data_IF_800237572120
#
_entry.id   IF_800237572120
#
_cell.length_a   1.000
_cell.length_b   1.000
_cell.length_c   1.000
_cell.angle_alpha   90.00
_cell.angle_beta   90.00
_cell.angle_gamma   90.00
#
_symmetry.space_group_name_H-M   'P 1'
#
loop_
_entity.id
_entity.type
_entity.pdbx_description
1 polymer ?
#
# COMPACT_ATOMS: atom_id res chain seq x y z
N UNK A 1 12.68 -60.43 50.40
CA UNK A 1 13.21 -61.02 48.74
C UNK A 1 11.66 -60.53 47.95
N UNK A 2 10.49 -61.58 49.02
CA UNK A 2 9.26 -62.09 48.42
C UNK A 2 8.48 -60.50 48.61
N UNK A 3 8.59 -59.50 49.30
CA UNK A 3 8.26 -58.37 49.23
C UNK A 3 8.31 -57.54 47.83
N UNK A 4 9.92 -57.62 47.33
CA UNK A 4 10.30 -56.67 46.39
C UNK A 4 9.86 -57.24 44.98
N UNK A 5 9.76 -58.74 45.19
CA UNK A 5 9.02 -59.16 43.91
C UNK A 5 8.11 -58.82 43.36
N UNK A 6 7.07 -58.57 44.76
CA UNK A 6 5.50 -58.32 44.28
C UNK A 6 5.09 -57.05 44.06
N UNK A 7 6.50 -55.94 44.48
CA UNK A 7 6.30 -54.73 44.41
C UNK A 7 6.70 -54.38 42.63
N UNK A 8 7.55 -55.10 42.12
CA UNK A 8 8.31 -55.10 40.74
C UNK A 8 7.13 -55.42 40.05
N UNK A 9 6.19 -56.84 40.33
CA UNK A 9 5.37 -57.25 39.30
C UNK A 9 4.21 -56.14 39.01
N UNK A 10 4.06 -55.67 40.30
CA UNK A 10 2.69 -54.59 40.88
C UNK A 10 3.29 -53.17 39.38
N UNK A 11 4.78 -52.25 39.98
CA UNK A 11 5.15 -51.66 39.12
C UNK A 11 5.05 -52.05 37.25
N UNK A 12 5.82 -53.10 37.46
CA UNK A 12 5.89 -53.40 35.62
C UNK A 12 4.37 -53.54 35.00
N UNK A 13 2.96 -53.84 35.82
CA UNK A 13 2.13 -54.09 35.44
C UNK A 13 1.44 -52.84 35.15
N UNK A 14 1.68 -51.96 35.98
CA UNK A 14 0.80 -50.02 36.07
C UNK A 14 1.77 -50.11 34.78
N UNK A 15 2.95 -50.35 34.74
CA UNK A 15 3.80 -49.46 33.59
C UNK A 15 2.93 -50.03 32.51
N UNK A 16 2.57 -51.21 31.93
CA UNK A 16 1.97 -51.94 30.70
C UNK A 16 0.80 -51.38 30.62
N UNK A 17 0.06 -51.09 31.63
CA UNK A 17 -1.42 -51.07 31.51
C UNK A 17 -1.35 -49.29 30.98
N UNK A 18 -0.47 -48.55 31.65
CA UNK A 18 -0.26 -47.35 30.86
C UNK A 18 0.27 -47.47 29.77
N UNK A 19 0.83 -47.65 29.13
CA UNK A 19 1.64 -48.35 27.35
C UNK A 19 0.27 -48.21 26.87
N UNK A 20 -0.87 -49.40 27.50
CA UNK A 20 -1.75 -49.59 26.81
C UNK A 20 -2.67 -48.91 26.81
N UNK A 21 -3.09 -47.85 27.51
CA UNK A 21 -4.11 -47.16 27.88
C UNK A 21 -3.67 -45.39 26.77
N UNK A 22 -2.38 -45.39 26.43
CA UNK A 22 -1.66 -44.35 25.84
C UNK A 22 -1.53 -44.64 24.47
N UNK A 23 -1.33 -45.97 23.52
CA UNK A 23 -1.17 -45.74 22.05
C UNK A 23 0.36 -46.07 22.16
N UNK A 24 1.04 -46.65 23.05
CA UNK A 24 2.33 -46.16 23.41
C UNK A 24 3.64 -46.79 22.45
N UNK A 25 3.16 -47.36 21.38
CA UNK A 25 3.68 -48.05 21.10
C UNK A 25 5.00 -47.53 19.50
N UNK A 26 5.02 -45.65 19.66
CA UNK A 26 5.36 -44.80 18.69
C UNK A 26 5.54 -44.03 18.81
N UNK A 27 5.99 -43.41 20.61
CA UNK A 27 6.04 -42.35 20.89
C UNK A 27 7.28 -41.02 20.76
N UNK A 28 8.40 -41.79 20.95
CA UNK A 28 9.33 -40.95 20.22
C UNK A 28 9.39 -40.92 19.23
N UNK A 29 8.94 -41.34 17.81
CA UNK A 29 8.95 -41.23 16.73
C UNK A 29 7.84 -39.99 16.60
N UNK A 30 6.76 -40.09 17.17
CA UNK A 30 6.09 -39.02 17.40
C UNK A 30 6.04 -37.66 17.84
N UNK A 31 6.79 -37.76 18.51
CA UNK A 31 7.73 -36.72 19.35
C UNK A 31 8.59 -36.03 18.43
N UNK A 32 9.44 -36.61 17.99
CA UNK A 32 10.28 -36.34 17.05
C UNK A 32 10.07 -35.54 15.55
N UNK A 33 8.78 -36.47 15.08
CA UNK A 33 7.95 -35.33 13.84
C UNK A 33 7.05 -34.51 14.17
N UNK A 34 6.23 -34.21 15.44
CA UNK A 34 5.75 -33.39 15.74
C UNK A 34 6.73 -31.60 15.89
N UNK A 35 7.93 -31.95 16.68
CA UNK A 35 9.36 -31.33 16.77
C UNK A 35 9.71 -30.60 15.66
N UNK A 36 9.39 -31.18 14.52
CA UNK A 36 10.07 -31.31 13.27
C UNK A 36 9.07 -30.32 12.23
N UNK A 37 7.51 -30.42 13.07
CA UNK A 37 6.78 -29.51 12.24
C UNK A 37 6.43 -28.33 13.16
N UNK A 38 6.87 -28.12 14.33
CA UNK A 38 6.97 -27.02 14.98
C UNK A 38 7.51 -26.30 14.71
N UNK A 39 9.04 -26.37 14.30
CA UNK A 39 9.92 -25.82 14.17
C UNK A 39 9.81 -25.37 12.59
N UNK A 40 9.23 -26.18 11.52
CA UNK A 40 8.91 -25.54 10.29
C UNK A 40 7.53 -24.63 10.49
N UNK A 41 6.81 -24.96 11.49
CA UNK A 41 5.71 -23.80 11.90
C UNK A 41 6.27 -22.35 11.85
N UNK A 42 7.44 -23.09 12.84
CA UNK A 42 7.69 -21.26 13.54
C UNK A 42 8.28 -20.52 12.45
N UNK A 43 9.13 -21.09 11.95
CA UNK A 43 10.14 -21.10 10.85
C UNK A 43 9.00 -19.60 9.36
N UNK A 44 7.95 -20.63 9.61
CA UNK A 44 6.98 -20.09 8.28
C UNK A 44 6.36 -19.26 8.75
N UNK A 45 5.93 -19.38 10.29
CA UNK A 45 5.61 -17.89 10.91
C UNK A 45 6.42 -16.85 10.84
N UNK A 46 7.61 -16.65 11.67
CA UNK A 46 8.77 -15.63 11.40
C UNK A 46 9.08 -14.73 9.69
N UNK A 47 9.10 -16.23 8.95
CA UNK A 47 8.98 -15.37 7.73
C UNK A 47 7.56 -14.58 7.04
N UNK A 48 6.76 -14.91 7.35
CA UNK A 48 5.17 -14.45 7.24
C UNK A 48 5.26 -13.18 8.11
N UNK A 49 6.01 -12.82 9.22
CA UNK A 49 6.14 -12.09 10.16
C UNK A 49 6.98 -10.44 9.55
N UNK A 50 8.12 -10.77 9.08
CA UNK A 50 9.27 -10.37 8.74
C UNK A 50 8.50 -9.96 7.14
N UNK A 51 7.90 -10.43 6.24
CA UNK A 51 6.77 -9.95 4.98
C UNK A 51 5.70 -9.28 5.39
N UNK A 52 5.54 -9.29 6.22
CA UNK A 52 4.16 -8.45 7.09
C UNK A 52 4.98 -6.97 7.10
N UNK A 53 6.17 -7.11 8.18
CA UNK A 53 7.00 -5.82 8.63
C UNK A 53 7.51 -4.90 7.21
N UNK A 54 7.52 -5.57 6.23
CA UNK A 54 8.11 -4.89 4.91
C UNK A 54 7.07 -4.25 4.56
N UNK A 55 5.97 -4.86 4.11
CA UNK A 55 4.75 -4.86 4.00
C UNK A 55 4.31 -3.15 3.87
N UNK A 56 4.33 -3.16 6.05
CA UNK A 56 3.57 -2.10 6.19
C UNK A 56 5.08 -1.06 6.60
N UNK A 57 6.04 -1.23 5.89
CA UNK A 57 7.09 -0.06 5.44
C UNK A 57 6.37 0.62 4.38
N UNK A 58 6.46 -0.10 3.04
CA UNK A 58 6.13 0.39 1.89
C UNK A 58 4.68 0.58 1.58
N UNK A 59 4.05 0.57 2.28
CA UNK A 59 2.22 1.33 2.43
C UNK A 59 2.43 2.58 3.54
N UNK A 60 3.66 2.17 4.09
CA UNK A 60 4.03 3.91 4.78
C UNK A 60 4.82 5.01 3.90
N UNK A 61 5.84 4.54 3.46
CA UNK A 61 6.63 5.61 2.45
C UNK A 61 5.62 5.56 1.50
N UNK A 62 4.86 4.64 0.90
CA UNK A 62 4.31 5.16 -0.45
C UNK A 62 3.16 6.18 0.23
N UNK A 63 2.35 5.84 1.43
CA UNK A 63 1.43 6.94 1.33
C UNK A 63 1.79 8.45 1.82
N UNK A 64 3.42 8.34 2.23
CA UNK A 64 3.91 10.06 2.57
C UNK A 64 4.06 10.63 1.47
N UNK A 65 4.86 9.62 0.31
CA UNK A 65 4.96 9.82 -0.96
C UNK A 65 3.62 10.83 -1.54
N UNK A 66 2.34 10.10 -1.27
CA UNK A 66 1.05 10.25 -2.16
C UNK A 66 0.77 11.68 -1.18
N UNK A 67 0.71 11.82 0.32
CA UNK A 67 0.32 13.07 1.02
C UNK A 67 1.42 14.21 0.82
N UNK A 68 2.30 13.75 0.38
CA UNK A 68 3.27 14.95 -0.68
C UNK A 68 2.69 15.50 -1.81
N UNK A 69 2.12 14.71 -2.30
CA UNK A 69 1.41 15.03 -4.09
C UNK A 69 0.35 15.83 -4.08
N UNK A 70 0.45 16.94 -4.75
CA UNK A 70 -0.82 18.20 -4.65
C UNK A 70 -1.94 17.03 -5.92
N UNK A 71 -3.15 17.16 -5.07
CA UNK A 71 -3.79 16.19 -5.92
C UNK A 71 -4.17 16.90 -7.52
N UNK A 72 -4.41 18.25 -8.35
CA UNK A 72 -4.27 18.84 -9.44
C UNK A 72 -2.87 19.21 -9.40
N UNK A 73 -2.31 18.82 -10.76
CA UNK A 73 -1.40 19.65 -11.71
C UNK A 73 -1.50 20.55 -12.37
N UNK A 74 -0.90 21.91 -12.73
CA UNK A 74 -0.82 22.71 -13.97
C UNK A 74 -1.05 21.84 -14.91
N UNK A 75 -1.68 21.28 -16.02
CA UNK A 75 -1.42 20.36 -17.11
C UNK A 75 -0.74 20.90 -18.44
N UNK A 76 -0.87 22.18 -18.48
CA UNK A 76 -0.05 23.12 -19.49
C UNK A 76 -0.81 24.42 -19.56
N UNK A 77 -0.22 25.72 -20.18
CA UNK A 77 -0.58 26.75 -20.84
C UNK A 77 -0.71 26.24 -22.20
N UNK A 78 -1.85 26.28 -22.63
CA UNK A 78 -2.09 26.22 -24.02
C UNK A 78 -2.10 27.39 -24.95
N UNK A 79 -1.26 28.06 -25.16
CA UNK A 79 -2.04 29.52 -25.52
C UNK A 79 -2.72 29.51 -26.89
N UNK A 80 -4.00 28.88 -26.82
CA UNK A 80 -4.88 28.68 -27.76
C UNK A 80 -4.88 30.78 -28.23
N UNK A 81 -5.10 30.35 -29.83
CA UNK A 81 -4.61 32.06 -30.02
C UNK A 81 -6.25 32.31 -30.17
N UNK A 82 -6.43 33.14 -29.17
CA UNK A 82 -7.93 33.75 -29.12
C UNK A 82 -8.13 34.42 -30.83
N UNK A 83 -9.12 33.48 -31.37
CA UNK A 83 -9.48 34.36 -32.74
C UNK A 83 -9.60 35.74 -32.91
N UNK A 84 -10.18 35.75 -31.88
CA UNK A 84 -10.43 37.33 -31.06
C UNK A 84 -9.46 38.41 -31.67
N UNK A 85 -8.58 38.07 -30.59
CA UNK A 85 -7.02 38.69 -30.77
C UNK A 85 -6.73 39.10 -32.10
N UNK A 86 -6.33 38.28 -32.69
CA UNK A 86 -5.88 38.36 -34.48
C UNK A 86 -7.50 39.10 -35.12
N UNK A 87 -8.50 39.63 -35.28
CA UNK A 87 -9.49 40.41 -35.72
C UNK A 87 -8.94 41.43 -35.37
N UNK A 88 -9.31 41.95 -33.98
CA UNK A 88 -9.07 43.19 -33.34
C UNK A 88 -7.39 43.76 -33.69
N UNK A 89 -6.41 42.77 -33.90
CA UNK A 89 -5.18 43.34 -34.08
C UNK A 89 -5.23 43.60 -36.11
N UNK A 90 -6.17 42.79 -36.40
CA UNK A 90 -5.94 43.18 -37.87
C UNK A 90 -7.05 44.67 -38.24
N UNK A 91 -8.23 44.78 -37.18
CA UNK A 91 -8.83 45.70 -37.61
C UNK A 91 -8.13 47.39 -37.22
N UNK A 92 -7.12 46.98 -36.26
CA UNK A 92 -6.27 48.31 -35.80
C UNK A 92 -5.47 48.47 -36.49
N UNK A 93 -4.69 47.60 -37.46
CA UNK A 93 -3.79 47.60 -38.40
C UNK A 93 -4.16 48.58 -39.43
N UNK A 94 -5.88 48.21 -39.80
CA UNK A 94 -6.89 48.63 -40.94
C UNK A 94 -7.25 50.20 -40.51
N UNK A 95 -7.36 50.07 -39.33
CA UNK A 95 -7.88 51.54 -38.99
C UNK A 95 -6.50 52.58 -38.83
N UNK A 96 -5.77 51.88 -39.02
CA UNK A 96 -4.11 52.77 -38.34
C UNK A 96 -3.62 53.53 -40.08
N UNK A 97 -4.30 52.48 -41.05
CA UNK A 97 -3.50 52.46 -42.28
C UNK A 97 -4.86 53.70 -43.08
N UNK A 98 -6.01 53.78 -42.56
CA UNK A 98 -7.05 54.66 -42.86
C UNK A 98 -7.17 56.28 -42.55
N UNK A 99 -6.09 55.89 -41.17
CA UNK A 99 -5.53 57.10 -40.16
C UNK A 99 -4.64 57.87 -41.25
N UNK A 100 -3.61 57.29 -41.40
CA UNK A 100 -2.69 57.55 -42.22
C UNK A 100 -2.90 58.28 -43.32
N UNK A 101 -3.72 58.09 -44.37
CA UNK A 101 -4.33 57.81 -45.49
C UNK A 101 -5.57 59.60 -45.13
N UNK A 102 -6.21 59.70 -44.28
CA UNK A 102 -6.88 60.53 -43.90
C UNK A 102 -5.67 61.92 -43.27
N UNK A 103 -5.05 61.95 -42.78
CA UNK A 103 -3.88 62.61 -42.88
C UNK A 103 -3.00 63.29 -44.05
N UNK A 104 -3.46 62.37 -44.71
CA UNK A 104 -2.71 63.23 -46.07
C UNK A 104 -3.51 63.90 -47.02
N UNK A 105 -5.19 63.97 -46.17
CA UNK A 105 -5.88 65.13 -47.12
C UNK A 105 -6.62 65.65 -46.09
N UNK A 106 -6.22 65.43 -44.38
CA UNK A 106 -7.34 66.37 -44.07
C UNK A 106 -6.26 66.94 -42.99
N UNK A 107 -6.12 68.01 -42.02
CA UNK A 107 -5.40 68.68 -41.24
C UNK A 107 -5.92 67.58 -39.91
N UNK A 108 -4.73 67.11 -38.86
CA UNK A 108 -5.29 66.21 -38.01
C UNK A 108 -6.63 66.75 -36.94
N UNK A 109 -6.99 68.27 -37.21
CA UNK A 109 -7.86 68.37 -35.60
C UNK A 109 -9.25 68.52 -36.82
N UNK A 110 -8.84 68.03 -38.17
CA UNK A 110 -10.60 68.07 -38.45
C UNK A 110 -11.86 66.73 -37.91
N UNK A 111 -12.90 66.39 -38.09
CA UNK A 111 -13.58 65.63 -37.83
C UNK A 111 -13.33 64.63 -38.06
N UNK A 112 -12.66 63.81 -39.34
CA UNK A 112 -12.40 62.63 -39.71
C UNK A 112 -11.71 62.26 -39.27
N UNK A 113 -10.16 62.13 -39.25
CA UNK A 113 -9.33 62.24 -38.27
C UNK A 113 -9.59 61.33 -37.24
N UNK A 114 -9.94 63.03 -36.34
CA UNK A 114 -10.06 62.42 -34.87
C UNK A 114 -11.43 61.39 -34.49
N UNK A 115 -12.14 61.33 -35.55
CA UNK A 115 -13.07 60.09 -35.17
C UNK A 115 -12.04 58.75 -35.75
N UNK A 116 -11.17 58.45 -36.55
CA UNK A 116 -10.99 57.47 -36.83
C UNK A 116 -9.44 57.10 -35.59
N UNK A 117 -9.03 58.27 -34.87
CA UNK A 117 -8.44 57.95 -33.89
C UNK A 117 -9.03 57.51 -32.77
N UNK A 118 -10.06 58.10 -32.38
CA UNK A 118 -10.64 57.64 -31.30
C UNK A 118 -11.68 56.14 -31.36
N UNK A 119 -11.72 55.14 -33.46
CA UNK A 119 -11.87 54.10 -33.12
C UNK A 119 -10.66 53.48 -32.92
N UNK A 120 -9.55 53.76 -33.13
CA UNK A 120 -8.14 53.06 -32.79
C UNK A 120 -7.86 52.69 -31.23
N UNK A 121 -8.38 53.85 -30.92
CA UNK A 121 -7.87 53.84 -29.09
C UNK A 121 -9.13 52.49 -28.60
N UNK A 122 -10.33 52.72 -28.72
CA UNK A 122 -11.57 51.62 -28.80
C UNK A 122 -11.11 50.42 -29.07
N UNK A 123 -10.59 49.85 -30.22
CA UNK A 123 -10.04 49.11 -30.77
C UNK A 123 -8.68 48.59 -29.51
N UNK A 124 -8.34 49.22 -29.28
CA UNK A 124 -6.84 48.84 -28.58
C UNK A 124 -7.56 48.63 -27.21
N UNK A 125 -7.95 49.06 -26.52
CA UNK A 125 -8.80 49.15 -25.04
C UNK A 125 -9.64 47.56 -25.53
N UNK A 126 -10.01 47.45 -26.55
CA UNK A 126 -10.78 45.70 -26.60
C UNK A 126 -10.02 44.74 -26.47
N UNK A 127 -8.54 45.08 -27.26
CA UNK A 127 -7.55 44.20 -27.71
C UNK A 127 -7.28 43.71 -25.88
N UNK A 128 -6.66 44.68 -25.35
CA UNK A 128 -6.11 44.71 -23.99
C UNK A 128 -6.69 44.28 -22.93
N UNK A 129 -8.07 44.04 -22.95
CA UNK A 129 -9.33 44.10 -22.34
C UNK A 129 -9.32 42.14 -22.31
N UNK A 130 -9.70 41.56 -23.80
CA UNK A 130 -8.85 40.47 -24.60
C UNK A 130 -7.57 39.79 -24.04
N UNK A 131 -6.55 40.21 -23.94
CA UNK A 131 -5.18 39.76 -23.61
C UNK A 131 -5.47 39.27 -21.98
N UNK A 132 -5.94 40.43 -21.24
CA UNK A 132 -6.03 40.11 -19.60
C UNK A 132 -6.75 39.18 -19.47
N UNK A 133 -8.00 38.65 -20.10
CA UNK A 133 -9.31 37.67 -20.03
C UNK A 133 -8.55 36.41 -20.63
N UNK A 134 -7.07 36.28 -21.40
CA UNK A 134 -6.71 35.43 -21.61
C UNK A 134 -5.44 34.56 -20.84
N UNK A 135 -5.14 35.82 -20.20
CA UNK A 135 -3.76 35.00 -18.61
C UNK A 135 -4.47 34.28 -17.61
N UNK A 136 -6.41 33.85 -17.57
CA UNK A 136 -6.33 33.33 -16.12
C UNK A 136 -7.17 32.13 -16.78
N UNK A 137 -6.76 31.39 -17.94
CA UNK A 137 -7.17 30.19 -17.83
C UNK A 137 -6.38 29.19 -17.95
N UNK A 138 -6.17 28.72 -16.55
CA UNK A 138 -5.70 27.66 -15.78
C UNK A 138 -6.52 26.24 -16.37
N UNK A 139 -5.83 25.28 -17.00
CA UNK A 139 -6.89 24.10 -16.79
C UNK A 139 -5.47 22.94 -15.97
N UNK A 140 -6.84 22.31 -15.13
CA UNK A 140 -5.80 21.51 -14.05
C UNK A 140 -6.18 20.14 -14.47
N UNK A 141 -5.07 19.47 -14.34
CA UNK A 141 -4.94 18.17 -14.62
C UNK A 141 -4.78 17.32 -13.22
N UNK A 142 -5.40 16.14 -12.96
CA UNK A 142 -5.44 14.93 -12.09
C UNK A 142 -3.90 14.47 -11.78
N UNK A 143 -3.03 14.95 -10.60
CA UNK A 143 -1.85 14.07 -10.76
C UNK A 143 -1.78 12.57 -10.90
N UNK A 144 -0.95 12.60 -12.46
CA UNK A 144 -1.11 10.73 -12.74
C UNK A 144 -0.66 10.46 -11.71
N UNK A 145 1.04 10.88 -10.94
CA UNK A 145 1.57 9.96 -9.87
C UNK A 145 0.60 9.69 -9.01
N UNK A 146 0.30 10.97 -8.55
CA UNK A 146 -1.05 10.58 -7.57
C UNK A 146 -1.93 9.46 -7.10
N UNK A 147 -1.95 9.65 -8.85
CA UNK A 147 -3.14 8.39 -9.31
C UNK A 147 -2.77 6.66 -9.16
N UNK A 148 -1.67 6.70 -9.74
CA UNK A 148 -0.63 5.70 -9.82
C UNK A 148 -0.42 5.24 -8.09
N UNK A 149 0.21 6.47 -7.07
CA UNK A 149 0.05 6.21 -5.76
C UNK A 149 -0.77 5.46 -4.99
N UNK A 150 -2.09 5.85 -5.50
CA UNK A 150 -3.31 5.60 -5.03
C UNK A 150 -3.50 4.11 -5.41
N UNK A 151 -3.34 3.58 -6.44
CA UNK A 151 -3.26 2.06 -6.98
C UNK A 151 -2.48 1.49 -6.04
N UNK A 152 -1.09 1.66 -6.27
CA UNK A 152 -0.26 1.29 -5.41
C UNK A 152 -0.96 0.79 -4.08
N UNK A 153 -1.21 1.94 -3.20
CA UNK A 153 -1.63 1.70 -1.65
C UNK A 153 -3.03 0.49 -1.85
N UNK A 154 -3.64 0.66 -2.84
CA UNK A 154 -4.72 -0.28 -2.72
C UNK A 154 -4.07 -1.93 -3.09
N UNK A 155 -3.43 -1.70 -3.70
CA UNK A 155 -2.72 -3.16 -3.71
C UNK A 155 -2.32 -3.69 -2.56
N UNK A 156 -1.23 -2.54 -2.21
CA UNK A 156 -0.42 -3.15 -0.82
C UNK A 156 -1.59 -3.55 0.49
N UNK A 157 -2.79 -2.78 0.38
CA UNK A 157 -3.89 -3.04 1.46
C UNK A 157 -4.26 -4.59 1.34
N UNK A 158 -4.51 -4.66 0.16
CA UNK A 158 -4.83 -5.98 -0.40
C UNK A 158 -3.82 -7.15 0.12
N UNK A 159 -2.62 -7.02 -0.47
CA UNK A 159 -1.25 -8.23 -0.45
C UNK A 159 -1.01 -7.93 1.60
N UNK A 160 -1.76 -6.98 1.88
CA UNK A 160 -1.54 -6.97 3.18
C UNK A 160 -2.93 -8.09 4.11
N UNK A 161 -3.87 -7.69 3.66
CA UNK A 161 -4.88 -8.42 4.25
C UNK A 161 -4.97 -10.06 3.82
N UNK A 162 -4.19 -10.69 2.50
CA UNK A 162 -3.99 -11.93 2.32
C UNK A 162 -2.58 -12.41 2.96
N UNK A 163 -1.56 -11.48 3.60
CA UNK A 163 -1.09 -11.97 4.43
C UNK A 163 -1.05 -12.34 5.81
N UNK A 164 -1.94 -11.19 6.32
CA UNK A 164 -2.70 -11.27 7.69
C UNK A 164 -3.57 -12.62 7.89
N UNK A 165 -4.25 -12.82 6.64
CA UNK A 165 -4.93 -14.17 6.72
C UNK A 165 -4.17 -15.33 6.68
N UNK A 166 -3.27 -15.47 6.06
CA UNK A 166 -2.25 -16.25 5.73
C UNK A 166 -1.36 -16.81 7.56
N UNK A 167 -1.27 -15.64 8.05
CA UNK A 167 -0.35 -15.88 9.37
C UNK A 167 -1.37 -15.81 10.14
N UNK A 168 -2.70 -15.83 10.26
CA UNK A 168 -3.47 -16.54 11.08
C UNK A 168 -3.54 -17.89 10.84
N UNK A 169 -3.89 -18.55 10.24
CA UNK A 169 -4.08 -19.90 9.63
C UNK A 169 -2.43 -20.06 9.99
N UNK A 170 -1.20 -19.82 10.12
CA UNK A 170 -0.53 -20.83 10.36
C UNK A 170 0.25 -20.64 12.03
N UNK A 171 -0.43 -19.21 12.28
CA UNK A 171 -0.18 -19.70 13.87
C UNK A 171 -1.11 -20.45 14.44
N UNK A 172 -2.58 -20.67 14.21
CA UNK A 172 -3.45 -21.77 14.36
C UNK A 172 -3.38 -23.05 14.05
N UNK A 173 -2.35 -23.17 13.13
CA UNK A 173 -1.73 -24.37 13.23
C UNK A 173 -0.54 -25.03 13.73
N UNK A 174 0.03 -24.13 14.20
CA UNK A 174 1.17 -24.31 14.96
C UNK A 174 0.56 -23.92 16.81
N UNK A 175 -0.36 -23.16 17.32
CA UNK A 175 -0.98 -23.60 18.42
C UNK A 175 -1.46 -24.88 18.55
N UNK A 176 -2.20 -25.70 17.18
CA UNK A 176 -2.36 -26.98 17.42
C UNK A 176 -1.51 -28.05 17.78
N UNK A 177 -0.73 -28.19 16.77
CA UNK A 177 0.78 -28.63 17.18
C UNK A 177 1.47 -28.24 18.07
N UNK A 178 1.10 -27.33 18.95
CA UNK A 178 2.04 -27.48 19.88
C UNK A 178 1.20 -28.04 21.12
N UNK A 179 -0.10 -27.96 21.58
CA UNK A 179 -0.81 -28.84 22.25
C UNK A 179 -0.52 -30.11 21.83
N UNK A 180 -0.68 -31.06 21.25
CA UNK A 180 -0.30 -31.77 20.39
C UNK A 180 1.28 -32.30 21.43
N UNK A 181 1.70 -32.55 20.92
CA UNK A 181 3.11 -31.41 21.40
C UNK A 181 3.38 -31.74 22.97
N UNK A 182 2.80 -31.15 23.66
CA UNK A 182 2.44 -31.01 25.04
C UNK A 182 1.75 -32.03 25.56
N UNK A 183 0.93 -32.71 24.98
CA UNK A 183 0.29 -33.70 25.74
C UNK A 183 1.35 -35.00 25.81
N UNK A 184 1.99 -35.14 24.27
CA UNK A 184 2.89 -36.51 24.21
C UNK A 184 4.46 -36.05 25.31
N UNK A 185 4.61 -35.00 25.12
CA UNK A 185 6.04 -34.60 26.19
C UNK A 185 5.28 -34.87 27.43
N UNK A 186 4.46 -34.67 28.12
CA UNK A 186 3.80 -34.45 29.49
C UNK A 186 3.38 -36.31 29.76
N UNK A 187 3.22 -37.30 28.76
CA UNK A 187 3.07 -38.51 28.55
C UNK A 187 4.43 -39.00 28.72
N UNK A 188 5.35 -38.64 27.75
CA UNK A 188 7.49 -39.27 28.18
C UNK A 188 7.54 -38.94 29.29
N UNK A 189 7.31 -37.66 29.92
CA UNK A 189 7.66 -37.38 31.43
C UNK A 189 7.42 -38.61 32.32
N UNK A 190 5.70 -38.90 32.22
CA UNK A 190 5.51 -39.27 33.23
C UNK A 190 6.05 -41.25 32.90
N UNK A 191 6.38 -41.57 31.26
CA UNK A 191 6.49 -42.89 31.28
C UNK A 191 8.09 -43.29 31.58
N UNK A 192 8.91 -41.97 32.13
CA UNK A 192 10.35 -41.76 32.36
C UNK A 192 10.32 -42.38 34.10
N UNK A 193 9.48 -41.40 34.65
CA UNK A 193 9.32 -41.55 36.09
C UNK A 193 8.88 -43.22 36.26
N UNK A 194 7.59 -43.74 35.66
CA UNK A 194 7.45 -45.06 35.66
C UNK A 194 8.91 -45.67 35.87
N UNK A 195 9.84 -45.82 34.64
CA UNK A 195 10.90 -46.62 34.14
C UNK A 195 12.13 -46.21 35.71
N UNK A 196 12.04 -44.88 36.27
CA UNK A 196 13.32 -44.76 37.06
C UNK A 196 12.52 -45.86 38.16
N UNK A 197 11.29 -45.56 38.72
CA UNK A 197 10.84 -46.52 39.87
C UNK A 197 11.09 -47.85 39.82
N UNK A 198 10.91 -48.42 38.44
CA UNK A 198 11.23 -49.78 38.29
C UNK A 198 12.57 -49.99 38.52
N UNK A 199 13.69 -49.23 37.92
CA UNK A 199 14.77 -49.38 38.11
C UNK A 199 15.61 -49.03 39.91
N UNK A 200 15.00 -48.29 40.45
CA UNK A 200 15.17 -48.09 41.90
C UNK A 200 14.59 -49.28 42.67
N UNK A 201 13.73 -50.18 42.40
CA UNK A 201 13.28 -51.32 42.75
C UNK A 201 13.50 -52.47 42.72
N UNK A 202 14.95 -52.79 41.59
CA UNK A 202 15.88 -53.27 41.14
C UNK A 202 17.22 -53.56 42.03
#
# INVERSE_FOLDING_TARGET
>A
DQARSKDLEQLEGERLAFLLDAGAADNATQTSSLNSRLETLRTQVADLEVRRRTLELREKETRAQYERRREFIESSFTRESNPRIQELRSAIVSAESDYASLLVQHQPEHKKPKAKEKEIEVLRLDLATQEELKDKSWSFQVDPIRQDLDRQLSNLAVDRSALDAELSVRRSQLDKVAREWAVLAAFSEELEAHNRRITQSR
#
